data_IF_467757076604
#
_entry.id   IF_467757076604
#
_cell.length_a   1.000
_cell.length_b   1.000
_cell.length_c   1.000
_cell.angle_alpha   90.00
_cell.angle_beta   90.00
_cell.angle_gamma   90.00
#
_symmetry.space_group_name_H-M   'P 1'
#
loop_
_entity.id
_entity.type
_entity.pdbx_description
1 polymer ?
#
# COMPACT_ATOMS: atom_id res chain seq x y z
N UNK A 1 4.38 9.97 -27.82
CA UNK A 1 3.52 9.00 -27.48
C UNK A 1 3.32 9.22 -25.78
N UNK A 2 1.68 9.97 -25.48
CA UNK A 2 1.49 9.98 -23.66
C UNK A 2 0.82 8.97 -23.49
N UNK A 3 1.67 8.06 -22.41
CA UNK A 3 1.19 7.28 -21.92
C UNK A 3 -0.30 7.59 -20.98
N UNK A 4 -1.05 6.73 -21.19
CA UNK A 4 -2.47 7.17 -19.87
C UNK A 4 -2.09 7.29 -18.24
N UNK A 5 -2.69 7.92 -17.48
CA UNK A 5 -1.94 8.14 -16.40
C UNK A 5 -1.80 6.92 -15.32
N UNK A 6 -2.76 6.25 -15.72
CA UNK A 6 -2.39 4.45 -14.74
C UNK A 6 -1.05 3.49 -15.34
N UNK A 7 -0.96 3.85 -16.44
CA UNK A 7 0.41 3.41 -16.98
C UNK A 7 1.70 4.24 -16.65
N UNK A 8 1.44 5.43 -16.59
CA UNK A 8 2.45 6.37 -15.73
C UNK A 8 2.70 6.08 -14.63
N UNK A 9 1.93 5.57 -13.70
CA UNK A 9 1.75 5.16 -12.41
C UNK A 9 2.38 4.10 -12.03
N UNK A 10 2.12 2.87 -12.84
CA UNK A 10 2.61 1.54 -12.91
C UNK A 10 4.23 1.76 -12.95
N UNK A 11 4.20 1.86 -14.24
CA UNK A 11 5.68 2.85 -14.73
C UNK A 11 7.31 2.90 -13.15
N UNK A 12 6.26 4.14 -12.68
CA UNK A 12 6.82 4.68 -11.55
C UNK A 12 7.69 3.79 -10.20
N UNK A 13 6.24 3.07 -9.76
CA UNK A 13 6.47 2.52 -8.57
C UNK A 13 7.15 0.96 -9.38
N UNK A 14 7.66 0.55 -10.59
CA UNK A 14 8.42 -0.20 -11.33
C UNK A 14 9.97 0.24 -10.92
N UNK A 15 9.96 1.81 -11.25
CA UNK A 15 11.20 2.42 -11.14
C UNK A 15 11.88 2.62 -9.75
N UNK A 16 10.80 3.09 -8.50
CA UNK A 16 11.25 2.59 -7.51
C UNK A 16 11.65 1.44 -6.65
N UNK A 17 11.02 -0.08 -6.92
CA UNK A 17 11.51 -1.05 -6.95
C UNK A 17 12.65 -0.96 -7.52
N UNK A 18 12.94 -0.85 -8.79
CA UNK A 18 14.12 -1.48 -9.48
C UNK A 18 15.34 -0.80 -8.87
N UNK A 19 14.75 0.89 -8.83
CA UNK A 19 16.01 1.59 -8.07
C UNK A 19 16.54 1.57 -6.34
N UNK A 20 15.76 0.65 -5.68
CA UNK A 20 15.87 0.00 -4.11
C UNK A 20 16.19 -1.09 -4.52
N UNK A 21 16.03 -2.18 -5.29
CA UNK A 21 16.65 -3.16 -5.40
C UNK A 21 18.30 -2.68 -6.15
N UNK A 22 18.59 -1.90 -6.77
CA UNK A 22 20.22 -1.64 -7.19
C UNK A 22 20.68 -0.82 -6.09
N UNK A 23 20.23 -0.11 -5.11
CA UNK A 23 20.36 0.92 -4.35
C UNK A 23 21.19 -0.39 -3.08
N UNK A 24 20.47 -1.08 -2.75
CA UNK A 24 20.50 -2.21 -1.70
C UNK A 24 21.17 -3.27 -1.88
N UNK A 25 21.37 -3.59 -3.41
CA UNK A 25 21.86 -5.06 -3.49
C UNK A 25 20.96 -6.30 -2.64
N UNK A 26 19.55 -5.48 -3.06
CA UNK A 26 18.54 -7.15 -2.46
C UNK A 26 18.60 -7.75 -3.35
N UNK A 27 19.07 -9.04 -3.23
CA UNK A 27 18.57 -10.23 -4.38
C UNK A 27 17.18 -10.54 -4.01
N UNK A 28 15.93 -10.48 -4.23
CA UNK A 28 14.81 -11.07 -4.40
C UNK A 28 14.76 -12.59 -4.05
N UNK A 29 15.01 -13.30 -3.58
CA UNK A 29 14.70 -14.90 -3.42
C UNK A 29 12.81 -15.47 -3.33
N UNK A 30 12.50 -15.87 -4.86
CA UNK A 30 11.14 -16.54 -4.79
C UNK A 30 10.64 -17.12 -3.34
N UNK A 31 11.46 -17.46 -2.61
CA UNK A 31 10.94 -18.01 -1.26
C UNK A 31 10.77 -16.48 -0.29
N UNK A 32 11.41 -15.49 -0.06
CA UNK A 32 10.86 -14.31 0.43
C UNK A 32 9.75 -13.75 0.07
N UNK A 33 8.78 -14.23 -1.15
CA UNK A 33 7.98 -13.66 -1.44
C UNK A 33 6.69 -14.27 -0.10
N UNK A 34 7.60 -15.33 0.68
CA UNK A 34 6.46 -15.74 2.05
C UNK A 34 6.79 -15.06 2.79
N UNK A 35 7.70 -14.35 3.18
CA UNK A 35 7.81 -13.46 4.32
C UNK A 35 7.12 -11.96 3.86
N UNK A 36 6.91 -11.73 2.58
CA UNK A 36 6.02 -10.33 2.12
C UNK A 36 5.28 -9.67 2.76
N UNK A 37 4.65 -8.54 2.98
CA UNK A 37 3.69 -8.00 3.49
C UNK A 37 2.77 -8.12 2.54
N UNK A 38 1.14 -8.59 2.37
CA UNK A 38 0.00 -8.74 2.00
C UNK A 38 -0.77 -7.65 2.03
N UNK A 39 -1.71 -7.26 1.39
CA UNK A 39 -2.02 -5.71 0.97
C UNK A 39 -3.32 -6.14 2.12
N UNK A 40 -3.42 -7.39 2.54
CA UNK A 40 -4.76 -8.09 3.74
C UNK A 40 -3.94 -7.56 5.33
N UNK A 41 -2.98 -7.33 5.42
CA UNK A 41 -1.91 -7.34 6.12
C UNK A 41 -1.92 -5.87 6.59
N UNK A 42 -2.58 -4.61 6.17
CA UNK A 42 -2.00 -3.70 5.96
C UNK A 42 -3.56 -2.88 6.58
N UNK A 43 -3.58 -1.83 7.58
CA UNK A 43 -4.81 -0.91 7.21
C UNK A 43 -4.40 0.46 7.24
N UNK A 44 -4.95 0.94 6.33
CA UNK A 44 -5.06 3.02 5.78
C UNK A 44 -6.28 3.41 6.88
N UNK A 45 -6.10 4.20 7.32
CA UNK A 45 -7.29 4.92 7.67
C UNK A 45 -6.73 6.38 7.84
N UNK A 46 -7.96 7.09 6.89
CA UNK A 46 -8.26 8.31 7.51
C UNK A 46 -9.33 8.51 8.75
N UNK A 47 -8.91 9.70 9.23
CA UNK A 47 -9.36 9.96 10.37
C UNK A 47 -9.69 11.46 9.95
N UNK A 48 -10.78 12.50 10.94
CA UNK A 48 -11.57 13.79 11.48
C UNK A 48 -9.76 14.05 12.37
N UNK A 49 -9.33 15.74 12.00
CA UNK A 49 -8.84 16.33 12.70
C UNK A 49 -9.59 16.52 14.25
N UNK A 50 -9.57 16.51 15.11
CA UNK A 50 -10.00 16.78 16.42
C UNK A 50 -10.18 18.62 16.39
N UNK A 51 -9.26 19.54 15.76
CA UNK A 51 -8.97 20.78 16.06
C UNK A 51 -9.50 21.33 14.62
N UNK A 52 -9.17 20.98 13.77
CA UNK A 52 -9.72 21.56 12.32
C UNK A 52 -10.64 20.55 11.44
N UNK A 53 -10.93 21.30 10.40
CA UNK A 53 -11.82 20.80 9.13
C UNK A 53 -10.69 19.75 8.38
N UNK A 54 -9.59 19.33 8.73
CA UNK A 54 -9.03 18.45 8.12
C UNK A 54 -9.47 16.82 8.11
N UNK A 55 -8.48 16.32 7.28
CA UNK A 55 -8.34 14.82 7.94
C UNK A 55 -6.68 14.41 8.10
N UNK A 56 -6.41 13.05 8.70
CA UNK A 56 -5.13 12.71 8.55
C UNK A 56 -5.31 11.55 8.55
N UNK A 57 -4.09 11.05 8.24
CA UNK A 57 -4.04 9.15 8.13
C UNK A 57 -3.18 8.76 9.08
N UNK A 58 -3.65 7.26 9.79
CA UNK A 58 -2.81 6.58 10.13
C UNK A 58 -2.87 4.91 9.83
N UNK A 59 -2.15 4.17 9.92
CA UNK A 59 -1.82 2.73 9.06
C UNK A 59 -1.02 2.00 10.24
N UNK A 60 -1.58 0.75 9.96
CA UNK A 60 -1.29 -0.22 10.58
C UNK A 60 -1.15 -1.38 9.53
N UNK A 61 0.41 -1.93 10.19
CA UNK A 61 0.94 -3.15 9.55
C UNK A 61 0.64 -4.55 10.75
N UNK A 62 0.18 -5.67 10.75
CA UNK A 62 -0.28 -7.00 11.39
C UNK A 62 0.97 -7.68 10.65
N UNK A 63 2.59 -7.80 11.30
CA UNK A 63 3.14 -9.18 10.46
C UNK A 63 2.88 -10.71 11.34
N UNK A 64 2.56 -11.49 10.09
CA UNK A 64 2.02 -12.55 10.43
C UNK A 64 3.17 -13.59 10.79
N UNK A 65 4.93 -13.17 10.73
CA UNK A 65 5.56 -14.44 11.30
C UNK A 65 6.85 -13.40 12.17
N UNK A 66 6.74 -14.15 13.10
CA UNK A 66 7.33 -12.98 14.30
C UNK A 66 8.52 -14.41 13.98
N UNK A 67 9.62 -14.11 13.69
CA UNK A 67 10.89 -15.22 14.03
C UNK A 67 10.82 -15.21 15.57
N UNK A 68 11.39 -16.63 15.77
CA UNK A 68 11.46 -17.04 17.12
C UNK A 68 10.09 -17.29 17.88
N UNK A 69 8.97 -16.86 17.40
CA UNK A 69 7.48 -17.02 18.36
C UNK A 69 7.43 -17.86 19.25
N UNK A 70 7.67 -17.71 20.38
CA UNK A 70 7.38 -18.91 21.43
C UNK A 70 5.67 -18.60 21.96
N UNK A 71 4.76 -17.97 21.30
CA UNK A 71 3.76 -18.14 21.54
C UNK A 71 2.72 -18.31 20.40
N UNK A 72 2.34 -19.67 19.79
CA UNK A 72 1.85 -20.02 18.97
C UNK A 72 0.50 -19.77 18.82
N UNK A 73 0.03 -18.99 19.88
CA UNK A 73 -1.17 -18.81 20.00
C UNK A 73 -1.52 -17.23 18.90
N UNK A 74 -0.49 -16.63 19.53
CA UNK A 74 0.03 -14.96 18.49
C UNK A 74 0.97 -14.97 17.52
N UNK A 75 0.44 -15.28 16.63
CA UNK A 75 0.32 -15.22 15.36
C UNK A 75 1.21 -14.12 14.64
N UNK A 76 0.42 -12.98 15.14
CA UNK A 76 0.31 -11.74 14.35
C UNK A 76 1.24 -10.86 15.45
N UNK A 77 2.26 -9.78 15.07
CA UNK A 77 2.70 -8.71 15.64
C UNK A 77 2.14 -7.32 14.92
N UNK A 78 1.08 -7.01 15.51
CA UNK A 78 0.64 -5.26 15.13
C UNK A 78 1.49 -4.15 15.43
N UNK A 79 1.95 -3.33 14.86
CA UNK A 79 2.24 -2.06 15.07
C UNK A 79 1.50 -0.91 13.98
N UNK A 80 1.47 0.35 14.84
CA UNK A 80 0.13 1.63 14.46
C UNK A 80 1.45 2.68 13.89
N UNK A 81 0.80 3.01 13.43
CA UNK A 81 1.82 4.84 13.12
C UNK A 81 0.80 5.96 12.62
N UNK A 82 1.07 6.85 12.98
CA UNK A 82 0.35 8.25 12.26
C UNK A 82 1.08 8.97 11.06
N UNK A 83 0.26 9.14 9.92
CA UNK A 83 1.32 9.71 9.49
C UNK A 83 2.24 10.98 9.43
N UNK A 84 3.16 10.74 9.03
CA UNK A 84 4.00 12.52 9.06
C UNK A 84 3.83 13.34 8.01
N UNK A 85 3.77 14.92 8.46
CA UNK A 85 3.50 15.43 7.82
C UNK A 85 5.07 16.07 6.95
N UNK A 86 5.97 15.72 6.77
CA UNK A 86 6.76 16.01 5.47
C UNK A 86 6.80 14.57 5.04
N UNK A 87 6.77 14.76 3.27
CA UNK A 87 6.35 14.03 2.22
C UNK A 87 8.03 12.40 2.34
N UNK A 88 9.10 12.68 2.73
CA UNK A 88 9.89 11.64 2.49
C UNK A 88 9.82 10.84 4.12
N UNK A 89 9.01 11.07 4.99
CA UNK A 89 8.75 10.62 6.15
C UNK A 89 7.75 10.10 5.35
N UNK A 90 6.46 9.90 5.06
CA UNK A 90 5.09 9.57 4.90
C UNK A 90 5.22 8.60 4.63
N UNK A 91 5.29 7.31 5.14
CA UNK A 91 5.22 6.16 4.87
C UNK A 91 3.40 6.01 4.09
N UNK A 92 2.70 6.51 4.43
CA UNK A 92 1.35 6.49 4.20
C UNK A 92 1.31 7.15 2.80
N UNK A 93 2.00 8.04 2.33
CA UNK A 93 1.99 8.69 0.88
C UNK A 93 2.68 7.37 -0.03
N UNK A 94 3.99 6.74 0.47
CA UNK A 94 4.19 6.01 0.03
C UNK A 94 3.12 4.51 -0.36
N UNK A 95 2.26 4.38 0.73
CA UNK A 95 1.24 2.84 0.64
C UNK A 95 0.45 3.35 -0.20
N UNK A 96 -0.29 4.85 0.08
CA UNK A 96 -1.35 5.06 -0.99
C UNK A 96 -1.01 5.39 -2.37
N UNK A 97 0.37 5.82 -3.02
CA UNK A 97 0.82 5.32 -4.04
C UNK A 97 1.31 3.92 -4.91
N UNK A 98 1.38 3.33 -3.84
CA UNK A 98 1.64 1.45 -4.34
C UNK A 98 0.08 1.16 -4.71
N UNK A 99 -0.86 1.37 -3.60
CA UNK A 99 -2.31 1.35 -3.38
C UNK A 99 -2.89 1.63 -4.89
N UNK A 100 -2.32 3.09 -5.42
CA UNK A 100 -3.22 3.50 -6.64
C UNK A 100 -2.51 2.83 -7.26
N UNK A 101 -1.28 2.35 -7.59
CA UNK A 101 -0.63 2.15 -8.67
C UNK A 101 -0.98 0.97 -8.78
N UNK A 102 -1.85 -0.07 -7.68
CA UNK A 102 -1.96 -1.14 -8.12
C UNK A 102 -3.70 -1.08 -8.31
N UNK A 103 -4.42 0.19 -8.43
CA UNK A 103 -5.29 -0.08 -8.64
C UNK A 103 -6.65 -0.54 -6.96
N UNK A 104 -5.92 -1.09 -5.82
CA UNK A 104 -6.35 -1.73 -4.92
C UNK A 104 -7.22 -1.38 -4.15
N UNK A 105 -7.48 -0.62 -3.75
CA UNK A 105 -8.62 0.04 -3.10
C UNK A 105 -9.83 0.32 -3.66
N UNK A 106 -11.18 -0.02 -2.83
CA UNK A 106 -12.33 0.49 -3.14
C UNK A 106 -12.11 2.22 -2.46
N UNK A 107 -13.30 2.99 -3.82
CA UNK A 107 -13.77 4.58 -3.30
C UNK A 107 -12.45 5.92 -3.71
N UNK A 108 -11.72 4.98 -3.96
CA UNK A 108 -10.42 5.85 -4.71
C UNK A 108 -9.43 4.95 -5.66
N UNK A 109 -9.24 6.01 -7.09
CA UNK A 109 -8.55 5.28 -8.40
C UNK A 109 -7.38 6.22 -8.46
N UNK A 110 -7.71 7.71 -7.88
CA UNK A 110 -6.43 8.82 -8.29
C UNK A 110 -6.27 9.24 -7.08
N UNK A 111 -5.00 10.25 -7.44
CA UNK A 111 -5.05 10.95 -6.14
C UNK A 111 -6.35 12.36 -5.90
N UNK A 112 -6.77 12.72 -6.73
CA UNK A 112 -7.91 13.72 -6.58
C UNK A 112 -9.12 13.14 -6.62
N UNK A 113 -9.08 11.39 -6.39
CA UNK A 113 -10.51 11.06 -5.93
C UNK A 113 -10.42 10.48 -4.55
N UNK A 114 -8.75 10.81 -4.17
CA UNK A 114 -8.20 10.39 -2.74
C UNK A 114 -8.52 11.61 -1.75
N UNK A 115 -8.16 13.05 -2.42
CA UNK A 115 -8.75 14.12 -1.71
C UNK A 115 -10.40 14.49 -1.67
N UNK A 116 -11.20 13.73 -2.68
CA UNK A 116 -12.29 13.98 -2.67
C UNK A 116 -12.96 12.98 -1.66
N UNK A 117 -12.22 12.25 -0.76
CA UNK A 117 -12.63 11.19 0.05
C UNK A 117 -12.73 11.71 0.87
N UNK A 118 -14.48 11.87 1.45
CA UNK A 118 -14.22 12.67 2.95
C UNK A 118 -15.33 11.53 3.90
N UNK A 119 -14.83 11.08 5.45
CA UNK A 119 -15.50 10.72 6.17
C UNK A 119 -16.61 10.78 6.29
N UNK A 120 -17.67 10.46 6.42
CA UNK A 120 -19.32 10.24 6.49
C UNK A 120 -20.00 11.55 7.59
N UNK A 121 -20.73 12.18 7.95
CA UNK A 121 -21.67 13.15 8.88
C UNK A 121 -21.98 12.15 9.90
N UNK A 122 -21.22 12.06 10.77
CA UNK A 122 -21.39 11.35 12.29
C UNK A 122 -20.39 10.23 12.21
N UNK A 123 -19.42 10.25 11.17
CA UNK A 123 -18.32 9.66 11.37
C UNK A 123 -17.13 9.95 11.70
N UNK A 124 -15.98 9.62 12.40
CA UNK A 124 -15.09 10.13 12.83
C UNK A 124 -13.95 9.12 12.11
N UNK A 125 -13.80 8.22 10.90
CA UNK A 125 -12.83 7.82 10.73
C UNK A 125 -13.32 6.86 9.38
N UNK A 126 -12.94 6.96 8.44
CA UNK A 126 -12.82 5.64 7.45
C UNK A 126 -11.47 4.53 7.35
N UNK A 127 -12.31 3.43 6.94
CA UNK A 127 -11.70 2.28 6.26
C UNK A 127 -10.95 2.33 5.33
N UNK A 128 -9.34 2.76 4.44
CA UNK A 128 -9.57 1.99 3.19
C UNK A 128 -9.07 0.94 2.67
N UNK A 129 -10.60 0.14 1.95
CA UNK A 129 -10.95 -0.94 1.85
C UNK A 129 -10.19 -1.94 0.51
N UNK A 130 -9.07 -2.42 0.74
CA UNK A 130 -8.77 -3.47 -0.17
C UNK A 130 -9.91 -4.14 -0.83
N UNK A 131 -9.57 -4.15 -2.53
CA UNK A 131 -10.34 -5.28 -3.20
C UNK A 131 -9.90 -6.32 -3.13
N UNK A 132 -11.10 -7.56 -2.88
CA UNK A 132 -10.73 -8.72 -2.51
C UNK A 132 -9.82 -9.67 -3.54
N UNK A 133 -10.01 -9.73 -4.62
CA UNK A 133 -8.85 -10.21 -5.62
C UNK A 133 -7.55 -9.53 -5.20
N UNK A 134 -6.88 -8.92 -4.78
CA UNK A 134 -5.81 -7.92 -4.41
C UNK A 134 -5.61 -8.38 -3.07
N UNK A 135 -6.25 -8.79 -1.87
CA UNK A 135 -5.77 -8.76 -0.97
C UNK A 135 -4.71 -10.00 -0.33
N UNK A 136 -4.22 -11.02 -1.02
CA UNK A 136 -3.23 -11.96 -1.50
C UNK A 136 -2.11 -11.44 -1.86
N UNK A 137 -1.76 -10.64 -2.49
CA UNK A 137 -0.49 -9.96 -3.50
C UNK A 137 0.15 -8.88 -2.19
N UNK A 138 1.08 -9.33 -2.38
CA UNK A 138 2.18 -8.03 -2.06
C UNK A 138 1.68 -6.77 -2.31
N UNK A 139 1.85 -5.84 -1.23
CA UNK A 139 1.70 -4.49 -1.14
C UNK A 139 3.22 -3.50 -2.38
N UNK A 140 4.12 -4.25 -2.47
CA UNK A 140 5.40 -3.79 -3.30
C UNK A 140 5.86 -5.33 -4.41
N UNK A 141 4.42 -5.00 -5.22
CA UNK A 141 4.90 -6.11 -6.29
C UNK A 141 5.54 -6.07 -7.76
N UNK A 142 6.37 -6.56 -8.10
CA UNK A 142 7.20 -6.50 -9.36
C UNK A 142 6.15 -6.48 -10.14
N UNK A 143 5.49 -5.51 -10.59
CA UNK A 143 4.85 -5.65 -12.17
C UNK A 143 5.87 -6.18 -13.53
N UNK A 144 6.11 -7.44 -12.90
CA UNK A 144 6.07 -7.98 -14.31
C UNK A 144 5.37 -7.41 -15.52
N UNK A 145 6.07 -5.96 -16.65
CA UNK A 145 4.94 -5.23 -17.54
C UNK A 145 5.03 -6.61 -18.96
N UNK A 146 3.54 -7.09 -18.83
CA UNK A 146 3.13 -8.24 -19.26
C UNK A 146 3.80 -7.87 -20.75
N UNK A 147 4.73 -8.50 -21.06
CA UNK A 147 4.85 -9.03 -22.77
C UNK A 147 4.97 -10.14 -22.69
N UNK A 148 3.98 -10.73 -21.97
CA UNK A 148 3.34 -12.23 -22.58
C UNK A 148 2.44 -12.37 -23.80
N UNK A 149 2.59 -12.75 -24.85
CA UNK A 149 2.71 -12.86 -26.07
C UNK A 149 1.04 -13.04 -26.18
N UNK A 150 0.33 -12.32 -26.72
CA UNK A 150 -0.80 -13.01 -27.47
C UNK A 150 -0.76 -14.38 -28.40
N UNK A 151 -0.62 -15.19 -27.89
CA UNK A 151 -1.23 -16.81 -28.67
C UNK A 151 -2.27 -17.63 -28.48
N UNK A 152 -3.11 -16.78 -29.42
CA UNK A 152 -4.23 -17.39 -30.01
C UNK A 152 -4.70 -16.33 -30.76
#
# INVERSE_FOLDING_TARGET
MHLAPEELMVSRAEAFYRAFIYETGTETDPEQYKEIYRKQNIEIVQARRSQDDGYFFFWRFDQRFVKNNRNTDNKTFGSAFRHHDVLMYSATAMLLSLASADQATFGFDSLESLWQLKVPNGENKIILRWRRDVLDQPIAASHETGRSRAAN
#
